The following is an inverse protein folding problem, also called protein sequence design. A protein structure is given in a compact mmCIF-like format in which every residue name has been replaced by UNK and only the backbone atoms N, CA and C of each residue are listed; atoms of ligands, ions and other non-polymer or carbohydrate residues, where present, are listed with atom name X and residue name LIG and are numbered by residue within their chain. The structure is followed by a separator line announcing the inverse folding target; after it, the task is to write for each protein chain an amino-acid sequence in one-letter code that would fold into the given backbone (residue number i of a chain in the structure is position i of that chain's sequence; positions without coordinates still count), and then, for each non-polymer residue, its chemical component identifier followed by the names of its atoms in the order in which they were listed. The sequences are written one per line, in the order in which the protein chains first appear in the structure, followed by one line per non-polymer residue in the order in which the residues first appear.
data_IF_700009317120
#
_entry.id   IF_700009317120
#
_cell.length_a   1.000
_cell.length_b   1.000
_cell.length_c   1.000
_cell.angle_alpha   90.00
_cell.angle_beta   90.00
_cell.angle_gamma   90.00
#
_symmetry.space_group_name_H-M   'P 1'
#
loop_
_entity.id
_entity.type
_entity.pdbx_description
1 polymer ?
#
# COMPACT_ATOMS: atom_id res chain seq x y z
N UNK A 1 -25.12 8.99 -30.17
CA UNK A 1 -24.22 8.23 -30.46
C UNK A 1 -23.01 7.80 -30.28
N UNK A 2 -22.19 9.28 -29.82
CA UNK A 2 -20.76 9.25 -29.27
C UNK A 2 -21.07 9.02 -27.79
N UNK A 3 -22.15 10.06 -27.28
CA UNK A 3 -22.18 9.69 -25.69
C UNK A 3 -21.97 7.87 -25.26
N UNK A 4 -22.92 7.35 -25.90
CA UNK A 4 -23.00 5.98 -25.87
C UNK A 4 -22.16 5.34 -26.04
N UNK A 5 -20.60 5.69 -26.80
CA UNK A 5 -19.75 5.25 -27.47
C UNK A 5 -18.56 5.52 -26.68
N UNK A 6 -18.60 6.73 -25.73
CA UNK A 6 -18.07 7.29 -24.52
C UNK A 6 -18.40 6.64 -23.64
N UNK A 7 -19.56 6.12 -23.12
CA UNK A 7 -19.98 5.46 -21.68
C UNK A 7 -19.42 4.22 -22.19
N UNK A 8 -19.91 3.47 -23.13
CA UNK A 8 -18.88 2.34 -23.21
C UNK A 8 -17.55 1.66 -22.95
N UNK A 9 -16.93 3.32 -23.45
CA UNK A 9 -15.06 2.95 -23.55
C UNK A 9 -14.89 3.29 -21.81
N UNK A 10 -15.78 4.18 -21.35
CA UNK A 10 -15.35 4.26 -19.78
C UNK A 10 -16.00 3.06 -18.84
N UNK A 11 -16.92 2.15 -19.13
CA UNK A 11 -17.31 1.26 -18.29
C UNK A 11 -16.36 -0.20 -19.03
N UNK A 12 -15.96 -0.11 -20.02
CA UNK A 12 -14.67 -0.91 -20.22
C UNK A 12 -13.51 -0.74 -19.70
N UNK A 13 -12.73 0.64 -18.93
CA UNK A 13 -12.29 0.55 -18.17
C UNK A 13 -11.90 0.22 -16.56
N UNK A 14 -13.18 0.26 -16.26
CA UNK A 14 -13.40 -0.48 -14.95
C UNK A 14 -13.91 -1.79 -14.69
N UNK A 15 -13.90 -2.59 -15.92
CA UNK A 15 -13.87 -4.06 -16.18
C UNK A 15 -12.75 -5.21 -15.94
N UNK A 16 -13.11 -5.84 -14.73
CA UNK A 16 -11.83 -6.82 -14.50
C UNK A 16 -10.80 -6.97 -15.71
N UNK A 17 -9.69 -7.18 -15.85
CA UNK A 17 -8.64 -7.65 -16.79
C UNK A 17 -8.66 -9.53 -16.71
N UNK A 18 -9.20 -9.76 -17.51
CA UNK A 18 -9.13 -11.74 -17.06
C UNK A 18 -7.72 -11.78 -18.05
N UNK A 19 -6.42 -12.18 -17.14
CA UNK A 19 -5.16 -12.54 -17.84
C UNK A 19 -4.82 -13.33 -18.23
N UNK A 20 -6.03 -14.58 -18.40
CA UNK A 20 -5.75 -16.14 -19.35
C UNK A 20 -5.85 -16.03 -20.25
N UNK A 21 -6.14 -14.35 -21.08
CA UNK A 21 -5.91 -14.81 -22.31
C UNK A 21 -5.11 -13.46 -22.72
N UNK A 22 -4.59 -13.56 -24.24
CA UNK A 22 -3.94 -12.52 -24.67
C UNK A 22 -2.40 -12.47 -24.44
N UNK A 23 -1.62 -11.70 -24.80
CA UNK A 23 -0.31 -11.78 -24.74
C UNK A 23 0.33 -11.16 -23.12
N UNK A 24 1.12 -12.04 -22.16
CA UNK A 24 0.94 -11.74 -21.18
C UNK A 24 1.98 -10.61 -20.60
N UNK A 25 2.75 -10.14 -21.17
CA UNK A 25 3.64 -8.96 -20.73
C UNK A 25 2.82 -8.04 -21.51
N UNK A 26 2.03 -7.35 -22.07
CA UNK A 26 0.90 -6.46 -22.30
C UNK A 26 -0.16 -6.82 -21.41
N UNK A 27 -0.71 -7.62 -20.76
CA UNK A 27 -1.64 -7.74 -19.82
C UNK A 27 -0.92 -7.73 -18.49
N UNK A 28 0.24 -7.76 -18.12
CA UNK A 28 0.74 -7.88 -16.68
C UNK A 28 1.42 -5.77 -16.86
N UNK A 29 1.85 -5.27 -17.81
CA UNK A 29 2.24 -3.54 -17.60
C UNK A 29 0.61 -2.97 -17.81
N UNK A 30 -0.55 -3.40 -18.52
CA UNK A 30 -1.59 -2.64 -18.05
C UNK A 30 -2.48 -2.71 -16.74
N UNK A 31 -2.01 -3.70 -16.17
CA UNK A 31 -2.45 -3.97 -14.78
C UNK A 31 -1.60 -3.25 -13.96
N UNK A 32 -0.35 -3.29 -14.02
CA UNK A 32 0.80 -2.31 -13.45
C UNK A 32 0.87 -1.33 -13.43
N UNK A 33 0.49 0.10 -14.78
CA UNK A 33 0.28 1.07 -14.70
C UNK A 33 -0.78 1.90 -13.89
N UNK A 34 -1.89 1.13 -13.63
CA UNK A 34 -2.88 1.78 -12.13
C UNK A 34 -2.05 1.98 -11.48
N UNK A 35 -1.27 0.76 -10.88
CA UNK A 35 -0.79 0.63 -9.61
C UNK A 35 0.28 1.61 -9.07
N UNK A 36 0.79 1.26 -10.16
CA UNK A 36 1.99 2.91 -9.81
C UNK A 36 1.50 4.00 -9.82
N UNK A 37 0.74 4.42 -10.68
CA UNK A 37 0.30 5.42 -10.38
C UNK A 37 -0.57 5.63 -8.50
N UNK A 38 -1.03 4.49 -8.60
CA UNK A 38 -1.90 4.41 -6.95
C UNK A 38 -0.55 4.47 -6.01
N UNK A 39 0.42 3.64 -5.97
CA UNK A 39 1.39 3.69 -5.26
C UNK A 39 1.90 5.40 -4.90
N UNK A 40 2.41 6.00 -6.11
CA UNK A 40 2.82 7.51 -5.94
C UNK A 40 1.90 8.20 -5.46
N UNK A 41 0.53 8.21 -5.89
CA UNK A 41 -0.73 8.83 -5.26
C UNK A 41 -0.75 8.69 -3.77
N UNK A 42 -0.39 7.62 -3.03
CA UNK A 42 -0.20 6.96 -1.85
C UNK A 42 1.54 7.57 -1.17
N UNK A 43 2.05 7.91 -2.07
CA UNK A 43 3.22 8.92 -1.50
C UNK A 43 3.08 10.04 -1.18
N UNK A 44 2.60 10.88 -2.45
CA UNK A 44 2.02 11.98 -2.48
C UNK A 44 0.83 12.16 -1.06
N UNK A 45 0.18 11.57 -0.70
CA UNK A 45 -0.77 11.63 0.17
C UNK A 45 0.05 11.40 1.56
N UNK A 46 0.26 10.84 1.96
CA UNK A 46 2.06 10.73 3.02
C UNK A 46 2.72 11.93 2.97
N UNK A 47 2.91 12.43 2.23
CA UNK A 47 4.20 13.40 1.81
C UNK A 47 3.06 14.80 2.61
N UNK A 48 1.56 15.15 1.90
CA UNK A 48 0.38 16.00 2.32
C UNK A 48 0.52 16.02 3.42
N UNK A 49 0.04 14.84 4.30
CA UNK A 49 0.01 14.72 5.81
C UNK A 49 1.24 15.08 6.62
N UNK A 50 2.46 15.02 6.12
CA UNK A 50 3.57 15.62 6.60
C UNK A 50 3.28 17.11 6.58
N UNK A 51 3.27 17.60 5.74
CA UNK A 51 3.49 18.60 5.12
C UNK A 51 1.91 19.93 6.05
N UNK A 52 0.97 19.35 6.45
CA UNK A 52 -0.14 19.53 6.81
C UNK A 52 0.06 19.99 8.89
N UNK A 53 0.57 18.79 9.28
CA UNK A 53 1.32 18.68 10.28
C UNK A 53 2.11 19.27 10.86
N UNK A 54 3.38 19.62 9.76
CA UNK A 54 4.76 20.14 10.30
C UNK A 54 3.94 21.99 9.79
N UNK A 55 3.25 22.44 9.13
CA UNK A 55 2.92 24.33 8.93
C UNK A 55 1.88 24.22 9.67
N UNK A 56 0.88 23.55 10.34
CA UNK A 56 -0.37 24.01 10.79
C UNK A 56 -0.15 23.05 12.46
N UNK A 57 0.06 22.39 12.56
CA UNK A 57 0.12 21.93 14.01
C UNK A 57 1.65 22.68 14.74
N UNK A 58 2.65 22.06 14.22
CA UNK A 58 4.12 22.91 14.72
C UNK A 58 5.21 21.21 14.38
N UNK A 59 6.54 21.58 14.61
CA UNK A 59 7.36 20.60 14.70
C UNK A 59 7.34 19.50 15.29
N UNK A 60 6.77 19.75 16.86
CA UNK A 60 6.55 18.52 17.82
C UNK A 60 5.65 17.66 17.23
N UNK A 61 4.64 17.91 16.39
CA UNK A 61 3.74 17.29 16.08
C UNK A 61 4.14 16.69 14.97
N UNK A 62 4.97 16.73 13.95
CA UNK A 62 5.89 16.18 12.88
C UNK A 62 6.32 14.95 13.57
N UNK A 63 7.29 15.25 14.83
CA UNK A 63 8.42 14.48 15.61
C UNK A 63 7.39 13.55 15.54
N UNK A 64 6.04 13.62 16.53
CA UNK A 64 5.34 12.75 17.09
C UNK A 64 4.46 11.98 15.77
N UNK A 65 4.30 12.06 15.03
CA UNK A 65 3.76 11.64 13.53
C UNK A 65 5.05 10.42 12.84
N UNK A 66 5.97 11.19 13.12
CA UNK A 66 7.28 10.49 12.39
C UNK A 66 7.75 9.09 13.48
N UNK A 67 7.45 9.37 14.59
CA UNK A 67 7.63 8.54 15.77
C UNK A 67 7.17 7.63 15.74
N UNK A 68 5.56 7.59 15.69
CA UNK A 68 4.24 6.84 15.49
C UNK A 68 4.52 5.58 14.68
N UNK A 69 5.75 5.98 12.66
CA UNK A 69 5.40 5.24 12.01
C UNK A 69 5.72 4.14 11.93
N UNK A 70 7.06 3.36 12.80
CA UNK A 70 7.11 2.23 12.98
C UNK A 70 6.36 1.12 12.95
N UNK A 71 5.39 1.84 14.70
CA UNK A 71 4.25 0.92 15.14
C UNK A 71 3.45 0.59 14.33
N UNK A 72 2.90 1.47 13.30
CA UNK A 72 1.98 1.60 12.17
C UNK A 72 2.64 0.79 11.14
N UNK A 73 3.84 0.46 10.87
CA UNK A 73 4.53 -0.37 9.63
C UNK A 73 3.80 -1.31 10.23
N UNK A 74 4.62 -1.98 11.77
CA UNK A 74 4.34 -3.14 12.30
C UNK A 74 2.75 -3.92 11.96
N UNK A 75 2.32 -2.76 12.29
CA UNK A 75 0.96 -3.34 12.41
C UNK A 75 0.33 -3.18 10.88
N UNK A 76 0.34 -2.71 10.32
CA UNK A 76 0.09 -2.70 8.89
C UNK A 76 0.77 -3.78 8.01
N UNK A 77 2.07 -3.94 8.06
CA UNK A 77 2.62 -5.30 7.57
C UNK A 77 1.58 -7.07 7.94
N UNK A 78 1.14 -7.05 8.93
CA UNK A 78 0.02 -7.86 9.38
C UNK A 78 -1.34 -7.76 8.19
N UNK A 79 -1.85 -6.86 7.58
CA UNK A 79 -3.03 -6.31 6.88
C UNK A 79 -2.40 -6.60 5.62
N UNK A 80 -1.30 -6.16 5.88
CA UNK A 80 -0.66 -6.36 3.83
C UNK A 80 -0.71 -8.13 3.78
N UNK A 81 0.28 -8.51 4.51
CA UNK A 81 0.52 -10.15 4.25
C UNK A 81 -0.94 -10.80 4.21
N UNK A 82 -1.75 -10.63 4.99
CA UNK A 82 -3.32 -11.04 4.75
C UNK A 82 -3.81 -10.83 3.78
N UNK A 83 -3.85 -9.37 3.07
CA UNK A 83 -4.45 -8.98 2.22
C UNK A 83 -4.00 -9.23 0.60
N UNK A 84 -2.78 -9.77 0.91
CA UNK A 84 -1.92 -10.20 -0.43
C UNK A 84 -2.07 -11.71 -0.22
N UNK A 85 -2.38 -12.60 0.86
CA UNK A 85 -2.94 -13.79 0.70
C UNK A 85 -4.26 -14.02 -0.06
N UNK A 86 -5.73 -13.03 0.20
CA UNK A 86 -6.60 -12.50 -0.36
C UNK A 86 -6.82 -12.63 -1.18
N UNK A 87 -5.87 -11.65 -2.45
CA UNK A 87 -5.71 -11.16 -3.75
C UNK A 87 -5.19 -12.52 -4.68
N UNK A 88 -4.31 -13.51 -4.06
CA UNK A 88 -3.71 -14.44 -4.57
C UNK A 88 -4.82 -15.80 -4.18
N UNK A 89 -5.74 -15.78 -3.39
CA UNK A 89 -7.08 -16.70 -3.55
C UNK A 89 -7.72 -16.47 -4.29
N UNK A 90 -8.07 -15.32 -4.32
CA UNK A 90 -9.09 -14.86 -5.27
C UNK A 90 -8.99 -14.91 -6.62
N UNK A 91 -7.31 -14.46 -6.85
CA UNK A 91 -7.05 -14.52 -8.35
C UNK A 91 -7.24 -15.71 -8.77
N UNK A 92 -6.79 -17.05 -8.15
CA UNK A 92 -6.85 -18.39 -8.33
C UNK A 92 -8.37 -19.00 -8.88
N UNK A 93 -8.88 -18.54 -7.79
CA UNK A 93 -10.82 -18.85 -7.77
C UNK A 93 -11.49 -18.14 -9.11
N UNK A 94 -10.70 -16.72 -9.31
CA UNK A 94 -11.03 -16.06 -10.54
C UNK A 94 -10.35 -16.47 -11.88
N UNK A 95 -9.23 -17.45 -12.21
CA UNK A 95 -8.73 -17.59 -12.97
C UNK A 95 -9.57 -18.89 -13.13
N UNK A 96 -10.20 -20.25 -12.14
CA UNK A 96 -10.47 -21.36 -12.23
C UNK A 96 -11.84 -21.10 -12.87
N UNK A 97 -12.57 -19.98 -12.57
CA UNK A 97 -14.11 -19.55 -12.59
C UNK A 97 -14.95 -20.50 -11.79
N UNK A 98 -14.57 -20.51 -10.35
CA UNK A 98 -15.14 -21.08 -9.72
C UNK A 98 -15.86 -20.25 -8.60
N UNK A 99 -17.35 -19.86 -8.85
CA UNK A 99 -18.02 -18.57 -8.61
C UNK A 99 -18.29 -18.90 -7.16
N UNK A 100 -18.64 -20.03 -6.25
CA UNK A 100 -19.07 -20.29 -5.15
C UNK A 100 -17.88 -19.85 -4.25
N UNK A 101 -16.69 -20.86 -4.57
CA UNK A 101 -15.07 -20.62 -3.94
C UNK A 101 -14.49 -19.61 -3.93
N UNK A 102 -14.76 -18.74 -4.95
CA UNK A 102 -14.66 -17.55 -5.55
C UNK A 102 -14.96 -16.29 -4.22
N UNK A 103 -16.40 -16.79 -4.05
CA UNK A 103 -17.12 -15.69 -2.90
C UNK A 103 -17.50 -15.78 -1.89
N UNK A 104 -17.34 -17.56 -1.09
CA UNK A 104 -17.01 -18.15 -0.21
C UNK A 104 -15.21 -17.81 0.33
N UNK A 105 -14.50 -17.29 -0.32
CA UNK A 105 -12.67 -16.43 -0.20
C UNK A 105 -12.86 -15.05 0.12
N UNK A 106 -13.49 -14.53 -0.44
CA UNK A 106 -13.87 -13.50 -0.17
C UNK A 106 -15.05 -12.97 0.62
N UNK A 107 -15.87 -13.45 1.06
CA UNK A 107 -16.56 -13.42 1.93
C UNK A 107 -15.79 -13.73 4.02
N UNK A 108 -14.91 -15.26 3.87
CA UNK A 108 -14.21 -15.42 4.57
C UNK A 108 -13.06 -13.95 4.59
N UNK A 109 -12.35 -13.50 3.96
CA UNK A 109 -11.54 -12.55 4.16
C UNK A 109 -12.11 -11.26 4.76
N UNK A 110 -13.70 -10.81 4.14
CA UNK A 110 -13.96 -9.73 4.81
C UNK A 110 -14.40 -10.36 6.46
N UNK A 111 -14.88 -11.60 6.71
CA UNK A 111 -15.16 -11.92 8.06
C UNK A 111 -13.66 -11.58 8.78
N UNK A 112 -12.51 -12.58 8.68
CA UNK A 112 -11.46 -12.91 9.21
C UNK A 112 -10.55 -11.21 9.63
N UNK A 113 -11.09 -10.03 8.80
CA UNK A 113 -10.84 -8.49 8.57
C UNK A 113 -11.63 -7.86 9.80
N UNK A 114 -12.73 -8.19 10.12
CA UNK A 114 -13.68 -7.68 10.99
C UNK A 114 -13.15 -7.92 12.43
N UNK A 115 -13.21 -9.48 12.60
CA UNK A 115 -12.47 -10.24 13.62
C UNK A 115 -11.01 -9.34 14.08
N UNK A 116 -9.78 -9.31 13.29
CA UNK A 116 -8.52 -8.79 13.53
C UNK A 116 -8.58 -7.14 13.60
N UNK A 117 -9.68 -6.78 12.97
CA UNK A 117 -9.92 -5.24 13.21
C UNK A 117 -10.41 -4.75 14.79
N UNK A 118 -11.38 -5.80 14.99
CA UNK A 118 -11.95 -5.65 16.49
C UNK A 118 -11.34 -5.78 17.54
N UNK A 119 -10.52 -6.85 17.08
CA UNK A 119 -9.32 -7.24 18.30
C UNK A 119 -7.99 -6.06 18.69
N UNK A 120 -7.84 -5.51 17.21
CA UNK A 120 -7.01 -4.36 17.30
C UNK A 120 -7.75 -2.98 18.31
N UNK A 121 -8.45 -3.02 17.59
CA UNK A 121 -9.59 -1.49 17.73
C UNK A 121 -9.81 -1.65 19.66
N UNK A 122 -10.02 -2.96 20.14
CA UNK A 122 -10.02 -2.98 21.81
C UNK A 122 -9.18 -3.55 22.28
N UNK A 123 -7.35 -3.87 21.98
CA UNK A 123 -6.41 -3.68 22.83
C UNK A 123 -5.14 -3.09 22.35
N UNK A 124 -5.36 -2.61 20.59
CA UNK A 124 -4.24 -1.30 20.73
C UNK A 124 -4.20 -0.30 21.44
N UNK A 125 -5.67 0.20 21.70
CA UNK A 125 -5.21 1.55 22.48
C UNK A 125 -4.59 1.28 23.94
N UNK A 126 -4.49 0.02 24.24
CA UNK A 126 -4.06 -0.06 25.77
C UNK A 126 -2.48 -0.18 25.61
N UNK A 127 -1.99 -0.74 24.23
CA UNK A 127 -0.49 -1.51 23.87
C UNK A 127 0.04 -0.15 23.69
N UNK A 128 -0.19 0.75 23.48
CA UNK A 128 0.39 1.80 22.32
C UNK A 128 1.04 3.17 23.59
N UNK A 129 1.20 3.16 24.76
CA UNK A 129 1.67 3.57 25.73
C UNK A 129 3.19 2.82 25.57
N UNK A 130 2.30 1.63 26.30
CA UNK A 130 3.81 0.36 26.73
C UNK A 130 4.86 0.35 25.09
N UNK A 131 4.36 0.23 24.28
CA UNK A 131 5.13 0.55 22.81
C UNK A 131 5.96 1.54 22.62
N UNK A 132 5.11 3.11 23.06
CA UNK A 132 5.88 4.52 22.65
C UNK A 132 7.42 4.47 23.60
N UNK A 133 7.22 3.94 25.09
CA UNK A 133 8.12 3.57 26.25
C UNK A 133 9.20 2.75 25.56
N UNK A 134 8.76 1.43 25.40
CA UNK A 134 9.73 0.39 24.60
C UNK A 134 10.74 1.11 23.41
N UNK A 135 10.41 1.94 23.00
CA UNK A 135 10.62 3.02 21.33
C UNK A 135 11.54 3.86 22.39
N UNK A 136 11.49 4.04 23.22
CA UNK A 136 12.24 5.53 23.93
C UNK A 136 11.46 7.00 23.16
N UNK A 137 10.43 7.02 22.96
CA UNK A 137 10.07 8.20 22.47
C UNK A 137 9.82 9.13 23.81
N UNK A 138 10.49 10.38 23.25
CA UNK A 138 10.58 11.46 24.20
C UNK A 138 9.26 11.59 25.10
N UNK A 139 9.29 12.06 26.74
CA UNK A 139 8.03 12.82 27.34
C UNK A 139 7.46 13.83 26.59
N UNK A 140 8.42 14.46 25.73
CA UNK A 140 7.70 16.23 25.19
C UNK A 140 7.01 15.47 23.86
N UNK A 141 6.78 14.64 23.50
CA UNK A 141 5.78 14.02 22.08
C UNK A 141 5.31 12.85 22.77
N UNK A 142 5.17 11.99 23.84
CA UNK A 142 4.72 10.93 23.90
C UNK A 142 2.97 11.17 24.05
N UNK A 143 2.58 12.28 24.54
CA UNK A 143 1.07 12.14 24.58
C UNK A 143 0.51 12.93 23.30
N UNK A 144 1.30 13.47 22.66
CA UNK A 144 0.88 13.47 21.17
C UNK A 144 0.87 12.17 20.27
N UNK A 145 2.42 11.54 19.98
CA UNK A 145 2.32 10.63 19.71
C UNK A 145 0.83 9.49 19.54
N UNK A 146 0.86 9.09 20.89
CA UNK A 146 -0.47 8.01 21.74
C UNK A 146 -2.06 8.79 21.24
N UNK A 147 -1.87 9.87 21.14
CA UNK A 147 -3.18 10.67 20.56
C UNK A 147 -3.35 9.97 19.15
N UNK A 148 -2.68 10.13 18.39
CA UNK A 148 -2.44 9.52 17.18
C UNK A 148 -2.73 8.65 16.75
N UNK A 149 -1.79 7.73 17.63
CA UNK A 149 -1.50 6.12 17.50
C UNK A 149 -3.25 5.52 18.26
N UNK A 150 -3.47 6.30 19.44
CA UNK A 150 -5.20 5.76 19.53
C UNK A 150 -6.03 6.02 18.82
N UNK A 151 -6.16 6.83 17.79
CA UNK A 151 -7.81 7.39 17.12
C UNK A 151 -7.11 6.70 15.89
N UNK A 152 -5.93 6.20 15.22
CA UNK A 152 -6.09 5.04 13.78
C UNK A 152 -5.96 3.97 14.74
N UNK A 153 -5.99 3.77 16.44
CA UNK A 153 -6.02 1.78 15.78
C UNK A 153 -7.28 1.96 16.00
N UNK A 154 -8.56 2.55 16.93
CA UNK A 154 -9.99 2.91 16.96
C UNK A 154 -10.53 2.94 15.34
N UNK A 155 -10.12 3.40 14.77
CA UNK A 155 -10.15 4.03 12.98
C UNK A 155 -9.68 2.78 12.20
N UNK A 156 -8.84 1.72 12.73
CA UNK A 156 -8.37 0.29 12.25
C UNK A 156 -8.94 -0.24 11.10
N UNK A 157 -10.45 -0.47 11.37
CA UNK A 157 -11.24 -1.12 10.39
C UNK A 157 -11.39 -0.05 8.82
N UNK A 158 -11.61 0.78 8.98
CA UNK A 158 -11.13 1.97 7.62
C UNK A 158 -10.26 1.00 7.09
N UNK A 159 -9.11 1.57 7.08
CA UNK A 159 -7.58 1.06 6.62
C UNK A 159 -7.30 -0.56 6.75
N UNK A 160 -8.09 -1.00 7.08
CA UNK A 160 -7.52 -2.66 6.89
C UNK A 160 -8.63 -3.28 6.32
N UNK A 161 -9.70 -2.67 6.17
CA UNK A 161 -10.66 -3.25 4.87
C UNK A 161 -10.42 -2.33 3.55
N UNK A 162 -9.65 -1.12 3.63
CA UNK A 162 -9.69 -0.52 2.21
C UNK A 162 -8.53 -1.69 1.57
N UNK A 163 -7.21 -2.19 2.69
CA UNK A 163 -6.10 -3.32 2.19
C UNK A 163 -6.51 -4.19 1.67
N UNK A 164 -7.65 -4.74 2.09
CA UNK A 164 -7.64 -6.19 2.08
C UNK A 164 -8.96 -6.13 0.47
N UNK A 165 -10.05 -5.27 0.30
CA UNK A 165 -10.81 -4.69 -0.49
C UNK A 165 -10.26 -4.70 -1.75
N UNK A 166 -9.12 -3.72 -1.66
CA UNK A 166 -8.21 -3.16 -2.80
C UNK A 166 -7.55 -4.68 -3.22
N UNK A 167 -6.94 -5.52 -2.36
CA UNK A 167 -6.17 -6.58 -2.58
C UNK A 167 -7.04 -7.75 -3.23
N UNK A 168 -8.26 -7.89 -3.01
CA UNK A 168 -9.55 -8.72 -3.83
C UNK A 168 -9.84 -7.71 -5.32
N UNK A 169 -10.13 -7.10 -4.73
CA UNK A 169 -10.39 -6.16 -6.34
C UNK A 169 -9.32 -5.87 -7.44
N UNK A 170 -7.63 -6.14 -6.52
CA UNK A 170 -6.65 -6.60 -7.86
C UNK A 170 -6.24 -7.98 -7.88
N UNK A 171 -6.75 -8.86 -7.41
CA UNK A 171 -7.21 -10.37 -7.23
C UNK A 171 -8.33 -10.57 -8.68
N UNK A 172 -9.11 -10.08 -9.02
CA UNK A 172 -10.11 -10.01 -9.70
C UNK A 172 -9.92 -9.57 -11.10
N UNK A 173 -8.69 -8.66 -11.01
CA UNK A 173 -7.87 -8.32 -12.53
C UNK A 173 -8.22 -6.12 -12.23
N UNK A 174 -8.92 -6.17 -11.11
CA UNK A 174 -9.59 -4.48 -10.97
C UNK A 174 -8.64 -3.43 -10.14
N UNK A 175 -7.23 -3.48 -11.08
CA UNK A 175 -6.66 -2.36 -10.59
C UNK A 175 -7.04 -0.80 -10.54
N UNK A 176 -8.36 -0.64 -11.41
CA UNK A 176 -8.25 0.70 -12.19
C UNK A 176 -9.26 1.24 -10.81
N UNK A 177 -10.32 0.42 -10.71
CA UNK A 177 -11.10 0.67 -9.32
C UNK A 177 -10.20 0.92 -8.35
N UNK A 178 -9.90 0.02 -7.84
CA UNK A 178 -8.39 0.32 -6.45
C UNK A 178 -7.93 1.25 -6.62
N UNK A 179 -7.42 2.57 -7.46
CA UNK A 179 -6.47 3.37 -7.56
C UNK A 179 -7.57 4.50 -7.16
N UNK A 180 -8.94 4.10 -8.38
CA UNK A 180 -9.60 5.62 -8.05
C UNK A 180 -9.98 5.63 -6.99
N UNK A 181 -10.44 4.54 -5.96
CA UNK A 181 -10.87 4.71 -4.84
C UNK A 181 -9.39 5.40 -3.63
N UNK A 182 -8.87 5.35 -3.95
CA UNK A 182 -7.56 5.64 -3.26
C UNK A 182 -7.30 7.12 -3.32
N UNK A 183 -7.57 7.24 -4.47
CA UNK A 183 -7.62 8.50 -5.33
C UNK A 183 -9.00 9.76 -4.65
N UNK A 184 -9.99 9.19 -4.26
CA UNK A 184 -10.79 9.80 -3.52
C UNK A 184 -10.68 10.04 -2.17
N UNK A 185 -10.08 8.75 -1.66
CA UNK A 185 -9.72 8.96 -0.20
C UNK A 185 -8.20 10.03 -0.53
N UNK A 186 -7.53 10.29 -1.28
CA UNK A 186 -6.59 11.27 -0.85
C UNK A 186 -7.43 12.49 -0.75
N UNK A 187 -8.01 12.64 -1.86
CA UNK A 187 -8.36 13.92 -1.99
C UNK A 187 -9.42 14.29 -0.75
N UNK A 188 -9.88 13.82 -0.22
CA UNK A 188 -11.05 13.57 1.20
C UNK A 188 -10.38 13.70 2.15
N UNK A 189 -9.11 13.35 2.38
CA UNK A 189 -8.17 13.32 3.63
C UNK A 189 -7.45 14.72 3.74
N UNK A 190 -6.69 15.06 2.62
CA UNK A 190 -6.51 16.48 2.60
C UNK A 190 -7.18 17.45 2.40
N UNK A 191 -8.11 17.78 2.36
CA UNK A 191 -9.65 18.29 2.78
C UNK A 191 -9.93 18.37 4.08
N UNK A 192 -10.20 17.18 4.83
CA UNK A 192 -10.17 17.03 6.03
C UNK A 192 -9.05 17.35 7.21
N UNK A 193 -8.19 17.00 6.86
CA UNK A 193 -6.75 17.46 7.19
C UNK A 193 -6.95 18.73 7.29
N UNK A 194 -6.82 19.26 6.48
CA UNK A 194 -7.05 21.35 6.51
C UNK A 194 -8.09 21.44 7.71
N UNK A 195 -8.97 21.33 7.06
CA UNK A 195 -10.74 21.39 7.68
C UNK A 195 -10.31 21.02 9.30
N UNK A 196 -9.73 19.71 9.98
CA UNK A 196 -9.39 19.41 11.46
C UNK A 196 -8.50 20.34 11.59
N UNK A 197 -7.39 20.23 11.09
CA UNK A 197 -6.16 21.62 11.72
C UNK A 197 -6.71 22.63 12.25
N UNK A 198 -7.38 23.20 10.73
CA UNK A 198 -7.41 24.84 10.57
C UNK A 198 -8.77 25.13 11.49
N UNK A 199 -9.93 24.71 11.39
CA UNK A 199 -11.51 25.06 11.84
C UNK A 199 -11.40 24.61 12.97
N UNK A 200 -11.19 23.31 12.94
CA UNK A 200 -11.65 22.92 14.66
C UNK A 200 -10.37 22.56 15.50
N UNK A 201 -9.00 23.42 15.42
CA UNK A 201 -7.97 22.70 16.40
C UNK A 201 -7.50 22.04 16.72
N UNK A 202 -7.36 20.80 16.08
CA UNK A 202 -7.91 19.36 16.74
C UNK A 202 -6.36 19.02 16.68
N UNK A 203 -5.02 19.42 15.73
CA UNK A 203 -4.00 19.58 15.74
C UNK A 203 -3.62 17.88 15.07
N UNK A 204 -2.30 16.82 15.93
CA UNK A 204 -2.17 15.61 15.38
C UNK A 204 -3.57 14.47 15.38
N UNK A 205 -4.68 15.15 16.38
CA UNK A 205 -5.45 14.04 16.55
C UNK A 205 -6.23 14.62 14.82
N UNK A 206 -6.69 15.69 14.90
CA UNK A 206 -7.47 16.13 13.68
C UNK A 206 -6.60 15.31 12.18
N UNK A 207 -5.76 15.17 12.23
CA UNK A 207 -4.73 14.49 11.29
C UNK A 207 -4.74 12.67 11.28
N UNK A 208 -5.02 11.76 12.45
CA UNK A 208 -5.32 11.09 12.41
C UNK A 208 -7.06 10.60 12.25
N UNK A 209 -7.51 10.90 12.62
CA UNK A 209 -9.46 11.05 12.39
C UNK A 209 -9.42 11.28 10.80
N UNK A 210 -9.02 12.53 10.25
CA UNK A 210 -8.89 12.56 8.80
C UNK A 210 -8.80 11.63 8.24
N UNK A 211 -7.35 10.58 8.09
CA UNK A 211 -6.86 9.24 7.29
C UNK A 211 -8.19 8.61 8.00
N UNK A 212 -8.22 7.93 9.24
CA UNK A 212 -9.41 7.04 9.28
C UNK A 212 -10.37 7.42 8.73
N UNK A 213 -11.29 8.13 8.48
CA UNK A 213 -13.02 8.54 8.22
C UNK A 213 -12.35 8.46 6.43
N UNK A 214 -11.04 8.87 5.97
CA UNK A 214 -10.60 8.60 4.31
C UNK A 214 -10.89 6.98 4.06
N UNK A 215 -10.12 6.89 4.73
CA UNK A 215 -9.76 4.80 4.83
C UNK A 215 -10.96 4.27 4.74
N UNK A 216 -11.90 4.70 5.76
CA UNK A 216 -13.15 4.22 5.56
C UNK A 216 -13.76 4.42 3.96
N UNK A 217 -14.32 5.85 3.85
CA UNK A 217 -14.86 6.15 2.88
C UNK A 217 -14.65 5.14 1.90
N UNK A 218 -13.10 5.18 1.23
CA UNK A 218 -12.25 4.07 0.41
C UNK A 218 -12.73 2.73 0.80
N UNK A 219 -12.69 2.21 1.54
CA UNK A 219 -13.20 0.93 2.46
C UNK A 219 -14.62 0.75 1.86
N UNK A 220 -15.65 1.44 1.93
CA UNK A 220 -16.91 1.19 1.24
C UNK A 220 -17.16 1.29 0.10
N UNK A 221 -16.67 1.97 -0.72
CA UNK A 221 -16.32 2.40 -1.74
C UNK A 221 -15.90 0.73 -2.50
N UNK A 222 -15.04 0.77 -2.05
CA UNK A 222 -14.46 -0.88 -2.67
C UNK A 222 -15.60 -2.10 -2.43
N UNK A 223 -16.10 -2.20 -1.18
CA UNK A 223 -17.10 -2.65 -1.17
C UNK A 223 -18.50 -2.69 -1.92
N UNK A 224 -19.14 -1.45 -1.89
CA UNK A 224 -20.10 -1.33 -2.58
C UNK A 224 -19.48 -1.85 -4.10
N UNK A 225 -18.19 -1.47 -4.45
CA UNK A 225 -18.13 -2.05 -6.14
C UNK A 225 -17.97 -3.81 -6.14
N UNK A 226 -17.76 -4.38 -5.22
CA UNK A 226 -17.79 -6.11 -5.13
C UNK A 226 -19.38 -6.66 -5.07
N UNK A 227 -19.91 -5.55 -3.95
CA UNK A 227 -21.44 -6.46 -4.30
C UNK A 227 -21.96 -6.14 -5.66
N UNK A 228 -21.41 -5.08 -6.90
CA UNK A 228 -22.31 -4.61 -7.68
C UNK A 228 -21.27 -6.26 -8.92
N UNK A 229 -20.42 -6.53 -8.48
CA UNK A 229 -19.90 -7.84 -9.54
C UNK A 229 -21.14 -9.01 -9.69
N UNK A 230 -22.29 -9.06 -9.63
CA UNK A 230 -23.15 -9.86 -9.74
C UNK A 230 -22.77 -10.99 -10.86
N UNK A 231 -22.31 -10.19 -11.69
CA UNK A 231 -22.00 -11.39 -13.07
C UNK A 231 -20.56 -12.41 -12.80
N UNK A 232 -19.72 -11.97 -11.91
CA UNK A 232 -18.53 -12.60 -11.35
C UNK A 232 -18.89 -13.22 -10.23
N UNK A 233 -19.75 -13.06 -9.23
CA UNK A 233 -20.00 -13.53 -8.01
C UNK A 233 -20.93 -13.28 -7.31
N UNK A 234 -21.36 -13.74 -6.44
CA UNK A 234 -22.65 -13.52 -5.24
C UNK A 234 -22.27 -13.59 -4.07
N UNK A 235 -21.83 -12.31 -3.32
CA UNK A 235 -21.99 -12.23 -2.12
C UNK A 235 -23.29 -12.18 -1.21
N UNK A 236 -23.31 -13.45 -0.71
CA UNK A 236 -24.57 -14.25 0.19
C UNK A 236 -24.13 -13.61 1.71
N UNK A 237 -24.47 -13.07 2.44
CA UNK A 237 -24.65 -13.46 3.91
C UNK A 237 -23.84 -15.15 4.43
N UNK A 238 -24.13 -16.17 3.50
CA UNK A 238 -23.71 -17.54 3.99
C UNK A 238 -22.06 -17.45 3.89
N UNK A 239 -22.14 -16.70 2.70
CA UNK A 239 -20.16 -16.94 2.23
C UNK A 239 -19.33 -16.14 3.67
N UNK A 240 -20.04 -14.86 4.32
CA UNK A 240 -19.44 -14.36 5.53
C UNK A 240 -19.26 -15.59 6.76
N UNK A 241 -19.28 -16.85 6.67
CA UNK A 241 -19.10 -17.69 7.68
C UNK A 241 -17.61 -18.00 7.66
N UNK A 242 -16.61 -17.99 8.25
CA UNK A 242 -15.17 -18.42 7.97
C UNK A 242 -14.94 -19.78 7.85
N UNK A 243 -14.59 -20.09 6.57
CA UNK A 243 -14.34 -21.54 6.40
C UNK A 243 -12.83 -21.68 6.81
N UNK A 244 -12.58 -22.94 7.29
CA UNK A 244 -11.16 -23.27 7.93
C UNK A 244 -10.37 -23.74 6.74
N UNK A 245 -11.00 -23.71 5.37
CA UNK A 245 -10.04 -24.10 4.66
C UNK A 245 -9.49 -22.83 3.93
N UNK A 246 -10.53 -22.28 3.52
CA UNK A 246 -9.98 -20.64 3.03
C UNK A 246 -9.21 -19.56 4.12
N UNK A 247 -9.44 -19.58 5.25
CA UNK A 247 -8.72 -19.16 6.54
C UNK A 247 -7.08 -19.75 6.04
N UNK A 248 -6.93 -20.80 6.23
CA UNK A 248 -5.71 -21.58 5.97
C UNK A 248 -4.91 -21.22 4.82
N UNK A 249 -5.74 -21.43 3.44
CA UNK A 249 -5.26 -21.01 2.59
C UNK A 249 -4.96 -19.12 2.77
N UNK A 250 -5.67 -18.55 3.11
CA UNK A 250 -4.96 -17.10 2.85
C UNK A 250 -4.01 -16.49 4.18
N UNK A 251 -3.79 -17.66 5.49
CA UNK A 251 -2.40 -17.20 5.86
C UNK A 251 -1.29 -17.79 5.26
N UNK A 252 -1.53 -19.13 4.69
CA UNK A 252 -0.20 -20.04 3.84
C UNK A 252 0.16 -19.04 2.89
N UNK A 253 -0.63 -18.50 1.93
CA UNK A 253 -0.13 -17.75 1.13
C UNK A 253 0.08 -16.24 1.31
N UNK A 254 -0.36 -15.81 2.55
CA UNK A 254 -0.09 -14.03 3.00
C UNK A 254 1.26 -14.18 3.80
N UNK A 255 1.46 -15.60 4.20
CA UNK A 255 2.05 -15.32 5.49
C UNK A 255 3.75 -15.05 5.24
N UNK A 256 4.55 -15.62 3.76
CA UNK A 256 5.64 -15.53 3.28
C UNK A 256 5.66 -13.96 2.95
N UNK A 257 4.77 -13.26 2.00
CA UNK A 257 4.63 -11.83 2.04
C UNK A 257 4.89 -10.78 3.58
N UNK A 258 4.11 -11.30 4.12
CA UNK A 258 4.67 -10.15 5.86
C UNK A 258 5.76 -10.62 6.40
N UNK A 259 5.80 -11.95 6.11
CA UNK A 259 7.54 -12.09 6.67
C UNK A 259 8.61 -11.55 6.06
N UNK A 260 8.90 -11.50 4.50
CA UNK A 260 9.26 -10.87 3.82
C UNK A 260 9.47 -9.45 4.38
N UNK A 261 8.08 -8.68 4.19
CA UNK A 261 7.81 -7.64 4.57
C UNK A 261 8.70 -6.90 6.01
N UNK A 262 8.22 -7.60 6.88
CA UNK A 262 9.16 -7.63 8.39
C UNK A 262 10.53 -7.57 8.17
N UNK A 263 11.16 -8.96 7.35
CA UNK A 263 12.74 -9.01 7.39
C UNK A 263 13.06 -7.64 6.89
N UNK A 264 12.15 -6.95 5.58
CA UNK A 264 13.24 -6.06 4.91
C UNK A 264 13.03 -4.84 5.44
N UNK A 265 11.60 -4.37 6.87
CA UNK A 265 11.87 -3.42 7.87
C UNK A 265 12.88 -3.56 8.71
N UNK A 266 12.82 -4.65 9.30
CA UNK A 266 14.19 -5.16 10.23
C UNK A 266 14.99 -4.37 9.75
N UNK A 267 15.83 -5.17 8.65
CA UNK A 267 17.19 -4.75 7.72
C UNK A 267 17.00 -3.49 7.50
N UNK A 268 16.22 -2.81 7.08
CA UNK A 268 15.71 -1.30 6.81
C UNK A 268 16.79 -0.41 8.59
N UNK A 269 15.95 -0.74 9.74
CA UNK A 269 15.94 -0.36 11.14
C UNK A 269 18.05 -0.62 11.21
N UNK A 270 18.31 -1.70 10.90
CA UNK A 270 19.82 -1.93 11.31
C UNK A 270 20.50 -1.34 9.94
N UNK A 271 20.30 -0.96 9.30
CA UNK A 271 20.77 0.11 8.13
C UNK A 271 20.81 1.57 8.59
N UNK A 272 19.96 1.49 9.00
CA UNK A 272 19.48 3.18 9.43
C UNK A 272 20.28 3.38 10.93
N UNK A 273 20.37 2.08 11.87
CA UNK A 273 21.38 2.59 13.14
C UNK A 273 23.24 2.62 12.79
N UNK A 274 22.96 1.57 11.42
CA UNK A 274 24.31 2.11 11.04
C UNK A 274 25.05 3.46 10.50
N UNK A 275 23.88 3.58 9.55
CA UNK A 275 24.36 5.12 9.44
C UNK A 275 24.42 5.73 10.40
N UNK A 276 23.75 5.98 11.53
CA UNK A 276 23.47 6.83 12.54
C UNK A 276 24.80 7.15 13.30
N UNK A 277 25.98 5.87 13.09
CA UNK A 277 27.43 6.00 13.74
C UNK A 277 28.40 6.93 13.18
N UNK A 278 28.13 6.97 11.77
CA UNK A 278 28.86 8.16 10.53
C UNK A 278 28.85 9.19 10.61
N UNK A 279 27.88 9.69 11.70
CA UNK A 279 27.75 11.38 11.98
C UNK A 279 26.64 12.02 10.75
N UNK A 280 26.55 12.83 11.53
CA UNK A 280 25.03 14.01 10.47
C UNK A 280 25.16 13.95 9.26
N UNK A 281 26.50 14.80 8.82
CA UNK A 281 26.27 14.22 7.00
C UNK A 281 26.14 13.30 6.27
N UNK A 282 26.50 12.12 6.96
CA UNK A 282 26.05 10.26 6.13
C UNK A 282 24.92 10.56 6.34
N UNK A 283 24.09 10.62 7.98
CA UNK A 283 22.72 10.67 7.87
C UNK A 283 21.70 11.59 6.83
N UNK A 284 22.08 13.13 6.98
CA UNK A 284 21.65 13.60 6.08
C UNK A 284 21.56 13.37 4.52
N UNK A 285 22.37 12.73 4.12
CA UNK A 285 22.55 12.19 2.43
C UNK A 285 22.07 10.97 2.39
N UNK A 286 21.98 10.35 3.81
CA UNK A 286 21.02 9.08 3.16
C UNK A 286 19.33 8.89 2.77
N UNK A 287 19.17 10.14 3.71
CA UNK A 287 17.33 10.38 4.13
C UNK A 287 17.40 11.10 2.76
N UNK A 288 17.90 11.91 1.80
CA UNK A 288 17.74 11.99 0.26
C UNK A 288 17.87 11.33 -0.53
N UNK A 289 18.91 9.98 -0.63
CA UNK A 289 18.99 8.37 -1.10
C UNK A 289 17.54 7.77 -0.84
N UNK A 290 17.30 7.68 -0.01
CA UNK A 290 16.19 6.94 0.95
C UNK A 290 14.98 7.28 0.10
N UNK A 291 14.90 8.78 0.04
CA UNK A 291 13.63 9.11 -0.91
C UNK A 291 13.57 8.71 -2.30
N UNK A 292 15.15 9.29 -2.77
CA UNK A 292 14.51 9.02 -4.38
C UNK A 292 14.76 7.68 -4.58
N UNK A 293 15.73 6.66 -3.62
CA UNK A 293 15.62 5.30 -3.74
C UNK A 293 14.09 5.03 -4.00
N UNK A 294 12.95 4.82 -2.88
CA UNK A 294 12.13 4.61 -2.47
C UNK A 294 11.07 5.08 -3.71
N UNK A 295 11.30 6.47 -4.38
CA UNK A 295 10.22 6.85 -5.75
C UNK A 295 11.01 5.46 -7.05
N UNK A 296 12.09 5.13 -7.34
CA UNK A 296 12.50 4.50 -7.95
C UNK A 296 12.47 2.69 -7.94
N UNK A 297 12.11 2.56 -6.70
CA UNK A 297 11.26 0.59 -6.54
C UNK A 297 10.31 0.90 -7.08
N UNK A 298 9.19 1.97 -7.11
CA UNK A 298 7.53 1.32 -6.56
C UNK A 298 7.48 1.09 -8.58
N UNK A 299 7.61 1.29 -9.28
CA UNK A 299 7.59 0.24 -10.38
C UNK A 299 7.62 -1.30 -10.53
N UNK A 300 9.03 -1.38 -9.86
CA UNK A 300 9.00 -3.03 -9.56
C UNK A 300 7.99 -3.55 -8.07
N UNK A 301 7.79 -2.83 -7.24
CA UNK A 301 6.56 -3.29 -6.16
C UNK A 301 5.46 -3.15 -7.19
N UNK A 302 5.05 -2.57 -8.19
CA UNK A 302 3.98 -2.39 -9.28
C UNK A 302 3.82 -3.68 -9.88
N UNK A 303 4.54 -4.26 -10.74
CA UNK A 303 5.14 -5.22 -11.62
C UNK A 303 5.01 -6.50 -10.73
N UNK A 304 5.78 -6.13 -9.69
CA UNK A 304 5.46 -7.64 -8.70
C UNK A 304 4.21 -7.99 -8.22
N UNK A 305 3.25 -7.14 -7.75
CA UNK A 305 1.74 -7.35 -7.32
C UNK A 305 1.09 -7.46 -8.99
N UNK A 306 1.28 -6.74 -10.21
CA UNK A 306 1.04 -7.18 -11.40
C UNK A 306 0.96 -8.98 -11.69
N UNK A 307 3.01 -9.34 -11.60
CA UNK A 307 3.07 -10.67 -11.62
C UNK A 307 2.43 -11.67 -11.01
N UNK A 308 2.45 -11.51 -9.86
CA UNK A 308 1.20 -11.92 -8.43
C UNK A 308 -0.31 -12.53 -9.08
N UNK A 309 -0.64 -11.59 -9.22
CA UNK A 309 -2.31 -11.40 -9.98
C UNK A 309 -2.21 -12.08 -11.30
N UNK A 310 -0.98 -11.90 -12.09
CA UNK A 310 -1.22 -12.69 -13.10
C UNK A 310 -0.56 -13.93 -13.29
N UNK A 311 -0.37 -14.61 -12.19
CA UNK A 311 0.46 -15.91 -12.28
C UNK A 311 -0.97 -16.61 -11.02
N UNK A 312 -1.45 -15.78 -10.50
CA UNK A 312 -2.74 -16.47 -9.72
C UNK A 312 -3.91 -16.75 -10.93
N UNK A 313 -4.28 -15.82 -11.01
CA UNK A 313 -5.47 -16.19 -12.24
C UNK A 313 -5.23 -17.61 -13.55
N UNK A 314 -3.74 -17.41 -13.91
CA UNK A 314 -3.29 -18.40 -15.22
C UNK A 314 -3.45 -20.01 -14.34
N UNK A 315 -2.84 -19.86 -12.75
CA UNK A 315 -2.61 -21.18 -11.91
C UNK A 315 -3.69 -21.55 -11.67
N UNK A 316 -5.11 -21.10 -11.29
CA UNK A 316 -6.44 -21.22 -10.91
C UNK A 316 -7.17 -21.87 -12.15
N UNK A 317 -6.74 -21.17 -13.52
CA UNK A 317 -6.83 -21.66 -14.98
C UNK A 317 -6.18 -22.64 -15.45
N UNK A 318 -4.87 -23.19 -14.75
CA UNK A 318 -4.65 -24.54 -14.75
C UNK A 318 -3.34 -24.35 -16.13
N UNK A 319 -2.77 -23.06 -16.42
CA UNK A 319 -2.38 -22.42 -17.62
C UNK A 319 -1.02 -22.12 -17.65
N UNK A 320 -0.20 -23.51 -17.02
CA UNK A 320 1.22 -23.39 -16.24
C UNK A 320 2.10 -22.60 -17.06
N UNK A 321 2.26 -23.35 -18.74
CA UNK A 321 3.04 -22.72 -19.69
C UNK A 321 2.76 -21.12 -19.85
N UNK A 322 1.47 -20.14 -19.55
CA UNK A 322 1.33 -18.97 -19.76
C UNK A 322 1.84 -18.05 -18.15
N UNK A 323 2.28 -19.30 -16.69
CA UNK A 323 3.20 -18.56 -16.18
C UNK A 323 3.83 -18.75 -15.86
N UNK A 324 4.52 -19.79 -16.83
CA UNK A 324 6.24 -19.38 -17.33
C UNK A 324 6.59 -18.59 -18.13
N UNK A 325 5.58 -17.85 -19.24
CA UNK A 325 5.71 -17.00 -20.44
C UNK A 325 5.99 -15.59 -19.12
N UNK A 326 4.48 -15.66 -18.58
CA UNK A 326 4.78 -14.66 -18.15
C UNK A 326 5.73 -14.07 -17.24
N UNK A 327 6.09 -15.11 -16.39
CA UNK A 327 7.23 -14.77 -15.62
C UNK A 327 8.26 -13.97 -16.36
N UNK A 328 8.96 -14.93 -16.86
CA UNK A 328 9.76 -14.57 -18.53
C UNK A 328 9.75 -13.16 -18.54
N UNK A 329 8.61 -12.94 -19.24
CA UNK A 329 7.99 -11.36 -20.11
C UNK A 329 7.79 -10.43 -18.94
N UNK A 330 7.36 -11.08 -18.10
CA UNK A 330 7.19 -9.33 -16.68
C UNK A 330 8.68 -9.55 -15.92
N UNK A 331 9.38 -10.50 -15.50
CA UNK A 331 10.93 -10.26 -15.19
C UNK A 331 11.74 -9.26 -16.59
N UNK A 332 11.60 -9.93 -17.52
CA UNK A 332 12.45 -8.97 -18.36
C UNK A 332 12.05 -7.18 -18.94
N UNK A 333 10.87 -7.21 -18.70
CA UNK A 333 9.77 -5.94 -18.54
C UNK A 333 10.69 -5.01 -17.17
N UNK A 334 10.60 -5.46 -15.94
CA UNK A 334 10.59 -5.25 -14.54
C UNK A 334 12.33 -5.03 -14.54
N UNK A 335 12.99 -5.49 -15.38
CA UNK A 335 14.50 -5.44 -15.34
C UNK A 335 14.64 -4.21 -16.33
N UNK A 336 14.18 -4.48 -17.78
CA UNK A 336 13.77 -3.12 -18.54
C UNK A 336 13.93 -1.63 -17.48
N UNK A 337 12.85 -1.73 -17.01
CA UNK A 337 12.18 -0.53 -16.61
C UNK A 337 13.54 0.06 -15.23
N UNK A 338 13.44 -1.29 -14.51
CA UNK A 338 14.73 -0.41 -13.48
C UNK A 338 16.33 -0.20 -14.63
N UNK A 339 16.68 -0.66 -15.44
CA UNK A 339 17.65 -0.63 -16.17
C UNK A 339 17.79 1.29 -16.44
N UNK A 340 16.58 1.68 -17.34
CA UNK A 340 16.07 2.94 -17.34
C UNK A 340 16.23 3.49 -16.45
N UNK A 341 15.35 3.53 -15.23
CA UNK A 341 15.46 4.21 -14.37
C UNK A 341 17.15 4.20 -13.38
N UNK A 342 17.54 3.27 -13.42
CA UNK A 342 18.97 3.65 -13.20
C UNK A 342 20.03 4.40 -13.66
N UNK A 343 19.85 3.91 -15.22
CA UNK A 343 20.28 5.27 -16.35
C UNK A 343 19.64 6.41 -15.45
N UNK A 344 18.44 7.26 -15.94
CA UNK A 344 18.36 7.93 -15.31
C UNK A 344 18.68 8.47 -13.97
N UNK A 345 18.67 8.20 -12.77
CA UNK A 345 19.69 8.26 -11.63
C UNK A 345 20.81 8.58 -11.90
N UNK A 346 21.62 7.84 -12.74
CA UNK A 346 22.92 7.97 -13.03
C UNK A 346 23.45 9.40 -13.62
N UNK A 347 22.69 9.10 -14.77
CA UNK A 347 22.54 10.90 -15.71
C UNK A 347 21.71 12.17 -14.97
N UNK A 348 20.95 12.30 -14.04
CA UNK A 348 20.59 13.07 -13.48
C UNK A 348 20.59 13.17 -11.99
N UNK A 349 21.37 12.57 -11.70
CA UNK A 349 22.05 11.96 -10.02
C UNK A 349 21.93 13.41 -9.44
N UNK A 350 22.45 14.22 -10.09
CA UNK A 350 23.33 15.35 -9.09
C UNK A 350 21.97 16.11 -9.50
N UNK A 351 21.12 16.85 -10.48
CA UNK A 351 20.08 17.67 -10.29
C UNK A 351 18.69 16.97 -9.52
N UNK A 352 18.73 15.72 -9.18
CA UNK A 352 18.03 15.07 -8.22
C UNK A 352 18.45 15.41 -6.77
N UNK A 353 19.65 15.49 -6.43
CA UNK A 353 20.13 15.58 -5.26
C UNK A 353 19.99 17.44 -4.48
N UNK A 354 20.20 18.39 -5.82
CA UNK A 354 20.04 19.25 -6.21
C UNK A 354 18.57 20.24 -5.23
N UNK A 355 17.43 19.35 -5.69
CA UNK A 355 15.93 19.42 -5.16
C UNK A 355 16.03 19.33 -3.74
N UNK A 356 16.75 18.38 -3.28
CA UNK A 356 16.97 18.23 -1.50
C UNK A 356 17.68 19.58 -1.00
N UNK A 357 18.85 19.72 -1.25
CA UNK A 357 19.59 20.33 -0.64
C UNK A 357 20.40 21.38 -1.73
N UNK A 358 20.69 22.69 -0.91
CA UNK A 358 21.73 23.48 -1.95
C UNK A 358 23.31 23.24 -1.49
N UNK A 359 23.74 22.90 -0.39
CA UNK A 359 24.90 22.03 0.49
C UNK A 359 25.68 21.42 -0.46
N UNK A 360 26.34 21.94 -1.05
CA UNK A 360 27.33 21.30 -2.14
C UNK A 360 28.12 19.77 -1.68
N UNK A 361 28.79 20.08 -0.42
CA UNK A 361 29.28 18.69 -0.27
C UNK A 361 27.94 17.80 0.05
N UNK A 362 26.96 17.77 0.89
CA UNK A 362 26.02 17.08 1.29
C UNK A 362 25.69 16.47 -0.29
N UNK A 363 25.39 17.27 -1.20
CA UNK A 363 25.47 16.87 -2.83
C UNK A 363 26.18 15.95 -3.41
N UNK A 364 27.57 16.24 -3.58
CA UNK A 364 28.36 15.73 -4.20
C UNK A 364 28.46 13.91 -2.87
N UNK A 365 27.97 14.10 -1.46
CA UNK A 365 28.61 13.08 -1.14
C UNK A 365 26.80 12.14 -1.66
N UNK A 366 26.23 12.33 -1.95
CA UNK A 366 24.61 11.86 -1.87
C UNK A 366 24.51 11.37 -3.21
N UNK A 367 25.35 12.00 -4.68
CA UNK A 367 25.78 11.67 -5.59
C UNK A 367 26.68 10.23 -5.69
N UNK A 368 28.00 10.17 -4.71
CA UNK A 368 28.73 9.33 -5.18
C UNK A 368 27.94 8.13 -4.05
N UNK A 369 27.17 8.23 -2.76
CA UNK A 369 26.45 7.13 -2.65
C UNK A 369 25.41 6.79 -3.62
N UNK A 370 24.27 7.45 -3.88
CA UNK A 370 23.63 6.84 -5.10
C UNK A 370 24.08 6.15 -6.07
N UNK A 371 25.12 6.35 -6.55
CA UNK A 371 26.44 5.42 -7.47
C UNK A 371 26.45 4.16 -6.93
N UNK A 372 26.82 3.57 -5.96
CA UNK A 372 27.18 2.77 -5.71
C UNK A 372 25.90 2.08 -4.94
N UNK A 373 24.34 2.62 -5.13
CA UNK A 373 23.16 1.52 -4.78
C UNK A 373 22.30 1.60 -6.02
N UNK A 374 22.56 2.44 -7.01
CA UNK A 374 22.09 2.28 -8.57
C UNK A 374 22.51 1.14 -9.15
#
# INVERSE_FOLDING_TARGET
MEAHKKKLRLSALFAPIDMTEGRPGSKIVMFAIPMLIGNIAQQLYNTVDSIVVGRYVGDNALAAVGSAGPILNLLLVLFVGISVGAGIMVSQYFGAKEKEELAGAIGCSITLTAIASVFIMVIGPFLVRPLLRLLNTPDSIIDWCASYLIILFVGIAGMAYYNILSGILRGLGDSVSALIYLLVATVLNIFLDILFVTAFDMGVAGVSLATAIAQAVSAILCLIKLTKMTDIFELRLSCLKPQKRHTVDMIRLGLPSGLTQAIFSMAMIVVQSLTNSFGEMLIAANVIIMRVAGFAMMPNFSFGTAMTTFAGQNVGAKKYDRVKQGAKEGTLIAIAVAVLITCGILMFGRYLMEIFTQTAELVDLSVYMMRILA
#
